data_IF_189013700086
#
_entry.id   IF_189013700086
#
_cell.length_a   1.000
_cell.length_b   1.000
_cell.length_c   1.000
_cell.angle_alpha   90.00
_cell.angle_beta   90.00
_cell.angle_gamma   90.00
#
_symmetry.space_group_name_H-M   'P 1'
#
loop_
_entity.id
_entity.type
_entity.pdbx_description
1 polymer ?
#
# COMPACT_ATOMS: atom_id res chain seq x y z
N UNK A 1 9.45 8.70 11.93
CA UNK A 1 8.62 10.00 11.60
C UNK A 1 9.53 10.43 10.12
N UNK A 2 8.79 10.32 9.02
CA UNK A 2 9.30 10.53 8.12
C UNK A 2 8.93 12.46 7.59
N UNK A 3 10.25 12.93 8.06
CA UNK A 3 10.14 14.52 7.86
C UNK A 3 10.50 15.19 6.51
N UNK A 4 9.76 16.07 6.27
CA UNK A 4 9.50 16.54 5.06
C UNK A 4 7.79 16.93 4.29
N UNK A 5 7.87 17.20 3.71
CA UNK A 5 6.34 17.45 2.66
C UNK A 5 6.13 15.94 2.02
N UNK A 6 5.16 15.57 1.84
CA UNK A 6 4.53 13.84 1.64
C UNK A 6 5.10 13.51 0.45
N UNK A 7 5.13 14.63 -1.11
CA UNK A 7 5.39 14.74 -2.08
C UNK A 7 7.30 14.08 -1.86
N UNK A 8 8.31 14.78 -1.36
CA UNK A 8 9.16 14.37 -1.00
C UNK A 8 10.11 13.13 -0.68
N UNK A 9 9.08 12.14 0.05
CA UNK A 9 9.08 11.09 0.63
C UNK A 9 8.06 10.18 0.17
N UNK A 10 7.36 10.32 -1.28
CA UNK A 10 7.06 9.22 -2.18
C UNK A 10 7.85 8.38 -2.58
N UNK A 11 8.45 8.43 -2.95
CA UNK A 11 9.57 7.16 -3.75
C UNK A 11 10.07 6.19 -2.27
N UNK A 12 10.62 6.87 -1.09
CA UNK A 12 10.73 5.99 0.35
C UNK A 12 9.20 5.23 0.63
N UNK A 13 8.03 5.90 0.22
CA UNK A 13 6.84 4.88 0.73
C UNK A 13 6.80 4.05 -0.03
N UNK A 14 6.66 4.42 -1.26
CA UNK A 14 6.60 3.31 -2.67
C UNK A 14 7.77 2.25 -2.29
N UNK A 15 9.41 2.48 -1.92
CA UNK A 15 10.11 1.33 -1.38
C UNK A 15 9.60 0.76 -0.25
N UNK A 16 8.90 1.27 0.47
CA UNK A 16 8.81 0.97 2.22
C UNK A 16 7.64 -0.34 1.56
N UNK A 17 6.59 0.16 0.98
CA UNK A 17 5.67 -0.59 -0.14
C UNK A 17 6.33 -1.43 -0.83
N UNK A 18 6.61 -2.01 -1.76
CA UNK A 18 7.65 -2.79 -2.47
C UNK A 18 7.73 -4.06 -1.68
N UNK A 19 8.56 -3.06 -0.14
CA UNK A 19 9.55 -4.49 0.46
C UNK A 19 8.18 -5.23 0.95
N UNK A 20 7.53 -4.26 2.03
CA UNK A 20 6.67 -4.96 2.95
C UNK A 20 6.39 -6.11 1.64
N UNK A 21 5.34 -5.92 0.62
CA UNK A 21 5.26 -7.12 -0.78
C UNK A 21 5.80 -8.06 -0.75
N UNK A 22 7.17 -7.85 -0.59
CA UNK A 22 7.92 -8.71 -1.08
C UNK A 22 8.23 -9.81 0.38
N UNK A 23 8.54 -9.09 1.39
CA UNK A 23 8.21 -9.82 2.99
C UNK A 23 7.21 -10.48 2.95
N UNK A 24 5.80 -10.23 2.74
CA UNK A 24 4.66 -11.01 2.54
C UNK A 24 4.56 -12.21 1.51
N UNK A 25 5.21 -11.98 0.36
CA UNK A 25 5.37 -12.88 -0.64
C UNK A 25 6.50 -14.25 0.14
N UNK A 26 8.01 -13.82 0.64
CA UNK A 26 8.23 -14.56 1.24
C UNK A 26 8.06 -15.50 2.12
N UNK A 27 7.06 -14.39 3.03
CA UNK A 27 6.01 -15.20 3.98
C UNK A 27 5.05 -16.30 3.83
N UNK A 28 4.99 -16.42 2.51
CA UNK A 28 3.61 -16.48 1.75
C UNK A 28 4.17 -18.38 1.64
N UNK A 29 5.43 -17.93 0.85
CA UNK A 29 6.21 -19.19 0.24
C UNK A 29 6.86 -20.07 1.39
N UNK A 30 7.05 -19.19 2.72
CA UNK A 30 7.33 -19.66 4.18
C UNK A 30 6.23 -21.01 3.96
N UNK A 31 5.27 -20.50 3.91
CA UNK A 31 3.90 -21.18 4.86
C UNK A 31 3.46 -22.72 3.93
N UNK A 32 3.81 -22.45 2.39
CA UNK A 32 3.73 -23.29 1.34
C UNK A 32 4.75 -24.42 1.71
N UNK A 33 5.83 -23.89 1.98
CA UNK A 33 6.90 -24.95 2.09
C UNK A 33 6.83 -25.89 3.31
N UNK A 34 6.02 -25.31 4.28
CA UNK A 34 5.44 -25.58 6.08
C UNK A 34 4.16 -26.70 5.55
N UNK A 35 3.73 -26.53 4.32
CA UNK A 35 2.38 -27.28 3.80
C UNK A 35 1.13 -26.55 3.56
N UNK A 36 1.40 -25.25 3.71
CA UNK A 36 -0.14 -24.60 4.03
C UNK A 36 -1.11 -24.79 2.44
N UNK A 37 -2.17 -25.45 2.41
CA UNK A 37 -3.04 -25.77 0.85
C UNK A 37 -3.01 -24.19 0.25
N UNK A 38 -2.90 -24.39 -0.78
CA UNK A 38 -3.07 -23.09 -2.00
C UNK A 38 -4.57 -22.56 -1.19
N UNK A 39 -5.47 -22.60 -0.70
CA UNK A 39 -6.92 -21.45 -0.29
C UNK A 39 -6.30 -21.39 0.82
N UNK A 40 -5.48 -21.67 1.75
CA UNK A 40 -5.07 -20.54 2.59
C UNK A 40 -4.02 -19.86 2.37
N UNK A 41 -2.97 -20.34 1.56
CA UNK A 41 -2.20 -19.26 0.87
C UNK A 41 -3.00 -17.87 0.01
N UNK A 42 -3.86 -18.32 -0.83
CA UNK A 42 -5.22 -17.16 -1.34
C UNK A 42 -6.01 -16.55 -0.27
N UNK A 43 -6.49 -17.18 0.50
CA UNK A 43 -6.78 -16.20 1.49
C UNK A 43 -5.81 -15.03 2.19
N UNK A 44 -4.17 -15.73 2.50
CA UNK A 44 -3.53 -14.96 3.51
C UNK A 44 -3.28 -13.83 1.78
N UNK A 45 -3.25 -13.92 0.43
CA UNK A 45 -3.44 -12.79 0.03
C UNK A 45 -4.67 -11.40 -0.02
N UNK A 46 -5.50 -12.35 -0.02
CA UNK A 46 -7.12 -11.44 -0.22
C UNK A 46 -6.88 -10.67 1.58
N UNK A 47 -6.87 -11.29 2.76
CA UNK A 47 -6.69 -10.52 3.76
C UNK A 47 -5.74 -9.63 3.78
N UNK A 48 -4.20 -9.68 3.50
CA UNK A 48 -3.40 -8.97 3.28
C UNK A 48 -3.68 -7.45 2.88
N UNK A 49 -4.25 -7.96 1.28
CA UNK A 49 -4.60 -6.75 0.55
C UNK A 49 -5.86 -5.94 0.98
N UNK A 50 -6.61 -6.46 1.56
CA UNK A 50 -7.30 -5.58 2.50
C UNK A 50 -7.12 -4.40 3.48
N UNK A 51 -6.36 -5.74 4.52
CA UNK A 51 -5.38 -4.92 5.44
C UNK A 51 -4.85 -3.65 5.36
N UNK A 52 -3.98 -3.77 4.07
CA UNK A 52 -3.09 -2.49 3.63
C UNK A 52 -4.05 -1.33 3.02
N UNK A 53 -5.12 -1.75 2.12
CA UNK A 53 -6.39 -0.72 2.24
C UNK A 53 -6.82 -0.09 3.40
N UNK A 54 -7.59 -0.85 4.17
CA UNK A 54 -7.84 -0.41 5.59
C UNK A 54 -6.67 0.76 6.55
N UNK A 55 -5.66 -0.16 6.40
CA UNK A 55 -4.60 1.13 6.84
C UNK A 55 -4.28 2.55 5.99
N UNK A 56 -4.65 2.73 5.17
CA UNK A 56 -4.06 3.75 4.25
C UNK A 56 -5.77 4.63 4.27
N UNK A 57 -6.72 3.96 4.20
CA UNK A 57 -8.07 4.59 4.40
C UNK A 57 -8.06 5.37 5.74
N UNK A 58 -7.37 4.68 7.23
CA UNK A 58 -7.34 4.88 8.46
C UNK A 58 -6.42 6.30 8.07
N UNK A 59 -4.62 6.00 8.09
CA UNK A 59 -4.16 6.80 8.03
C UNK A 59 -4.55 8.11 7.32
N UNK A 60 -5.46 8.07 5.58
CA UNK A 60 -6.00 9.01 4.86
C UNK A 60 -7.00 9.33 5.29
N UNK A 61 -8.02 9.36 6.44
CA UNK A 61 -9.39 9.89 6.58
C UNK A 61 -8.88 11.25 6.94
N UNK A 62 -9.89 11.74 5.89
CA UNK A 62 -9.63 13.57 6.09
C UNK A 62 -11.49 13.88 6.08
N UNK A 63 -11.65 15.02 6.75
CA UNK A 63 -12.95 16.11 6.43
C UNK A 63 -13.23 17.45 5.50
N UNK A 64 -11.67 17.75 5.05
CA UNK A 64 -11.30 18.74 4.50
C UNK A 64 -11.20 18.50 2.89
N UNK A 65 -12.58 19.47 2.01
CA UNK A 65 -13.04 19.07 1.23
C UNK A 65 -11.47 19.17 0.06
N UNK A 66 -10.50 20.27 0.32
CA UNK A 66 -9.65 20.23 -0.45
C UNK A 66 -8.50 18.94 -0.63
N UNK A 67 -8.33 18.20 0.63
CA UNK A 67 -7.46 17.17 0.53
C UNK A 67 -8.64 15.67 0.52
N UNK A 68 -9.95 15.99 0.58
CA UNK A 68 -10.67 15.04 0.12
C UNK A 68 -11.01 14.20 -1.71
N UNK A 69 -10.91 15.56 -2.78
CA UNK A 69 -11.15 16.03 -3.96
C UNK A 69 -10.08 15.81 -4.36
N UNK A 70 -9.03 16.88 -4.21
CA UNK A 70 -7.81 16.92 -5.28
C UNK A 70 -6.51 16.66 -4.25
N UNK A 71 -6.30 16.11 -3.20
CA UNK A 71 -5.47 15.60 -2.44
C UNK A 71 -4.14 16.97 -2.50
N UNK A 72 -5.03 18.23 -1.78
CA UNK A 72 -4.33 19.42 -2.14
C UNK A 72 -3.85 19.99 -3.62
N UNK A 73 -3.89 19.12 -4.13
CA UNK A 73 -3.13 19.03 -5.81
C UNK A 73 -1.66 18.98 -5.49
N UNK A 74 -0.86 18.30 -4.45
CA UNK A 74 0.31 18.20 -3.98
C UNK A 74 0.66 16.89 -5.33
N UNK A 75 0.14 15.65 -5.40
CA UNK A 75 0.39 14.68 -5.91
C UNK A 75 0.79 14.78 -7.55
N UNK A 76 2.39 14.56 -7.61
CA UNK A 76 3.02 14.48 -8.82
C UNK A 76 2.15 13.46 -9.65
N UNK A 77 2.24 14.38 -10.96
CA UNK A 77 1.74 13.20 -12.93
C UNK A 77 2.28 12.29 -12.36
N UNK A 78 3.77 11.81 -12.64
CA UNK A 78 4.03 10.34 -12.88
C UNK A 78 2.90 9.10 -11.43
N UNK A 79 2.74 9.75 -10.37
CA UNK A 79 2.28 8.90 -9.45
C UNK A 79 0.54 9.07 -9.82
N UNK A 80 -0.24 10.31 -10.32
CA UNK A 80 -1.97 9.80 -10.39
C UNK A 80 -2.11 9.27 -11.97
N UNK A 81 -0.75 8.88 -12.43
CA UNK A 81 -0.30 8.06 -14.00
C UNK A 81 -0.70 6.24 -13.06
N UNK A 82 0.16 6.33 -12.58
CA UNK A 82 0.18 4.73 -12.00
C UNK A 82 -1.14 4.56 -11.68
N UNK A 83 -2.04 5.90 -10.52
CA UNK A 83 -3.19 5.30 -10.42
C UNK A 83 -4.31 5.27 -10.91
N UNK A 84 -3.82 5.94 -12.17
CA UNK A 84 -4.81 5.35 -13.46
C UNK A 84 -4.81 4.55 -14.00
N UNK A 85 -4.02 4.01 -13.61
CA UNK A 85 -3.20 2.26 -14.71
C UNK A 85 -3.59 0.98 -14.02
N UNK A 86 -3.56 1.50 -12.76
CA UNK A 86 -4.19 0.27 -11.80
C UNK A 86 -5.72 0.02 -11.89
#
# INVERSE_FOLDING_TARGET
>A
MIKGKFTDNLAKVYALYTLGFLAFFVLMAVFEKMGAGAKAIGIGFLCFTIAIYAIIGYLSRTAEASAYYVAGREVPALYNGMATAA
#
